data_IF_479409916974
#
_entry.id   IF_479409916974
#
_cell.length_a   1.000
_cell.length_b   1.000
_cell.length_c   1.000
_cell.angle_alpha   90.00
_cell.angle_beta   90.00
_cell.angle_gamma   90.00
#
_symmetry.space_group_name_H-M   'P 1'
#
loop_
_entity.id
_entity.type
_entity.pdbx_description
1 polymer ?
#
# COMPACT_ATOMS: atom_id res chain seq x y z
N UNK A 1 -26.82 -2.23 -2.93
CA UNK A 1 -25.20 -2.10 -2.51
C UNK A 1 -24.55 -1.35 -3.09
N UNK A 2 -24.89 -0.54 -4.52
CA UNK A 2 -24.18 0.92 -4.93
C UNK A 2 -24.31 2.23 -3.11
N UNK A 3 -25.58 1.79 -3.26
CA UNK A 3 -25.86 3.24 -1.63
C UNK A 3 -25.03 3.11 -0.58
N UNK A 4 -24.77 1.29 -0.26
CA UNK A 4 -23.92 1.15 0.97
C UNK A 4 -22.37 1.72 0.15
N UNK A 5 -22.28 1.66 -0.79
CA UNK A 5 -20.69 1.98 -0.98
C UNK A 5 -20.71 3.25 -0.91
N UNK A 6 -21.68 4.07 -1.84
CA UNK A 6 -21.36 5.29 -2.32
C UNK A 6 -21.76 6.06 -0.72
N UNK A 7 -22.17 5.44 0.40
CA UNK A 7 -22.06 5.94 2.02
C UNK A 7 -20.81 5.79 2.72
N UNK A 8 -20.02 4.57 2.08
CA UNK A 8 -18.81 4.15 2.55
C UNK A 8 -18.12 5.54 2.24
N UNK A 9 -17.99 5.94 1.04
CA UNK A 9 -17.19 7.03 0.35
C UNK A 9 -17.12 7.51 0.75
N UNK A 10 -18.24 8.96 1.09
CA UNK A 10 -18.83 10.07 1.40
C UNK A 10 -18.55 10.25 3.43
N UNK A 11 -18.76 8.76 4.19
CA UNK A 11 -18.60 9.38 5.53
C UNK A 11 -17.18 8.51 5.91
N UNK A 12 -16.23 10.06 6.22
CA UNK A 12 -14.72 9.55 6.58
C UNK A 12 -14.51 8.18 6.40
N UNK A 13 -14.11 8.09 4.96
CA UNK A 13 -13.91 6.72 4.61
C UNK A 13 -12.46 6.23 4.96
N UNK A 14 -11.45 7.10 6.12
CA UNK A 14 -10.31 6.99 6.67
C UNK A 14 -10.48 6.17 8.40
N UNK A 15 -10.99 7.09 8.35
CA UNK A 15 -11.49 7.20 10.46
C UNK A 15 -12.95 6.19 10.35
N UNK A 16 -13.67 6.08 9.62
CA UNK A 16 -14.58 5.21 10.09
C UNK A 16 -14.63 3.68 10.45
N UNK A 17 -14.82 3.04 11.17
CA UNK A 17 -14.52 1.92 11.27
C UNK A 17 -15.61 1.27 11.87
N UNK A 18 -16.62 1.09 11.43
CA UNK A 18 -17.62 0.64 11.42
C UNK A 18 -17.59 -1.06 10.78
N UNK A 19 -17.87 -1.99 11.81
CA UNK A 19 -17.80 -3.18 11.54
C UNK A 19 -19.04 -3.50 10.70
N UNK A 20 -18.38 -4.57 9.24
CA UNK A 20 -19.47 -4.70 8.39
C UNK A 20 -20.14 -5.93 9.12
N UNK A 21 -21.68 -5.81 9.37
CA UNK A 21 -22.58 -6.44 9.81
C UNK A 21 -22.31 -7.85 9.59
N UNK A 22 -22.09 -9.08 9.98
CA UNK A 22 -21.91 -10.34 9.44
C UNK A 22 -20.42 -10.51 9.26
N UNK A 23 -19.52 -9.35 8.93
CA UNK A 23 -18.34 -10.14 8.67
C UNK A 23 -17.51 -10.99 9.45
N UNK A 24 -17.61 -11.15 11.08
CA UNK A 24 -17.22 -11.81 11.70
C UNK A 24 -17.97 -13.80 11.46
N UNK A 25 -18.83 -14.04 10.58
CA UNK A 25 -19.47 -14.90 10.42
C UNK A 25 -18.53 -15.64 9.49
N UNK A 26 -17.98 -15.17 8.67
CA UNK A 26 -16.71 -15.50 7.57
C UNK A 26 -15.56 -15.95 8.40
N UNK A 27 -15.58 -15.60 9.30
CA UNK A 27 -14.15 -16.34 9.92
C UNK A 27 -14.87 -18.04 10.37
N UNK A 28 -14.28 -18.25 9.11
CA UNK A 28 -14.25 -20.49 9.34
C UNK A 28 -13.05 -21.13 9.96
N UNK A 29 -12.93 -22.01 10.66
CA UNK A 29 -11.90 -22.60 10.85
C UNK A 29 -10.92 -23.03 10.09
N UNK A 30 -9.61 -22.62 10.21
CA UNK A 30 -8.34 -22.77 9.55
C UNK A 30 -7.84 -21.88 8.77
N UNK A 31 -8.36 -20.42 9.04
CA UNK A 31 -8.94 -19.54 7.66
C UNK A 31 -7.27 -18.92 7.90
N UNK A 32 -7.01 -18.63 9.49
CA UNK A 32 -5.49 -18.27 9.62
C UNK A 32 -4.04 -19.03 8.43
N UNK A 33 -4.56 -20.45 8.81
CA UNK A 33 -3.33 -21.20 8.06
C UNK A 33 -3.47 -20.97 6.77
N UNK A 34 -4.76 -20.22 5.93
CA UNK A 34 -4.39 -19.88 4.23
C UNK A 34 -4.15 -18.65 3.96
N UNK A 35 -3.82 -18.04 5.62
CA UNK A 35 -2.96 -16.29 5.01
C UNK A 35 -4.43 -15.59 4.88
N UNK A 36 -6.02 -16.01 5.06
CA UNK A 36 -6.65 -14.86 4.55
C UNK A 36 -7.88 -14.26 5.64
N UNK A 37 -6.48 -14.24 6.80
CA UNK A 37 -6.61 -13.51 7.58
C UNK A 37 -5.43 -12.33 8.08
N UNK A 38 -4.37 -12.31 7.94
CA UNK A 38 -3.28 -11.63 8.10
C UNK A 38 -2.29 -11.30 7.33
N UNK A 39 -1.32 -10.20 7.12
CA UNK A 39 -0.27 -10.80 6.08
C UNK A 39 0.85 -11.49 6.53
N UNK A 40 1.20 -12.41 5.85
CA UNK A 40 2.40 -13.11 6.45
C UNK A 40 3.28 -12.56 7.31
N UNK A 41 4.01 -12.71 8.10
CA UNK A 41 4.87 -11.90 8.88
C UNK A 41 6.34 -11.85 8.18
N UNK A 42 6.94 -10.86 7.81
CA UNK A 42 8.53 -10.84 7.60
C UNK A 42 9.09 -11.57 8.36
N UNK A 43 9.96 -12.67 7.57
CA UNK A 43 11.24 -13.66 8.47
C UNK A 43 12.71 -13.09 8.89
N UNK A 44 12.80 -13.05 10.20
CA UNK A 44 13.54 -12.74 10.79
C UNK A 44 14.77 -12.67 10.33
N UNK A 45 15.15 -13.21 9.82
CA UNK A 45 16.70 -13.55 9.13
C UNK A 45 16.44 -12.42 7.52
N UNK A 46 15.69 -12.64 6.70
CA UNK A 46 15.93 -11.75 5.75
C UNK A 46 15.70 -10.15 6.32
N UNK A 47 14.75 -9.68 7.43
CA UNK A 47 14.33 -8.64 7.95
C UNK A 47 15.95 -8.35 8.50
N UNK A 48 16.78 -8.97 8.78
CA UNK A 48 18.11 -8.57 9.89
C UNK A 48 19.16 -8.53 8.51
N UNK A 49 18.99 -8.94 7.70
CA UNK A 49 19.82 -8.51 6.42
C UNK A 49 18.98 -6.78 5.51
N UNK A 50 18.06 -7.11 5.54
CA UNK A 50 17.38 -5.68 4.86
C UNK A 50 17.41 -4.31 5.68
N UNK A 51 17.21 -4.72 6.86
CA UNK A 51 17.03 -3.54 8.08
C UNK A 51 18.65 -2.54 8.24
N UNK A 52 18.83 -1.45 8.46
CA UNK A 52 20.17 -0.82 9.04
C UNK A 52 20.25 -1.43 10.08
N UNK A 53 21.25 -1.98 10.81
CA UNK A 53 21.68 -2.43 12.09
C UNK A 53 21.41 -1.78 12.91
N UNK A 54 20.27 -1.65 13.20
CA UNK A 54 19.81 -0.66 14.85
C UNK A 54 19.98 -1.91 15.66
N UNK A 55 20.73 -1.44 17.19
CA UNK A 55 21.42 -2.20 18.00
C UNK A 55 20.51 -3.41 18.53
N UNK A 56 20.76 -4.04 19.57
CA UNK A 56 20.48 -5.44 19.81
C UNK A 56 18.97 -5.43 20.60
N UNK A 57 18.05 -5.78 19.75
CA UNK A 57 17.07 -5.83 20.47
C UNK A 57 16.05 -7.26 20.00
N UNK A 58 16.43 -8.59 20.11
CA UNK A 58 15.99 -9.78 19.70
C UNK A 58 14.50 -10.49 20.09
N UNK A 59 13.83 -9.10 20.66
CA UNK A 59 12.25 -9.70 21.03
C UNK A 59 11.53 -8.83 20.05
N UNK A 60 11.72 -7.94 19.39
CA UNK A 60 10.43 -7.37 18.70
C UNK A 60 10.60 -7.48 17.14
N UNK A 61 9.37 -7.71 16.83
CA UNK A 61 8.88 -7.98 15.23
C UNK A 61 9.69 -6.82 14.56
N UNK A 62 10.26 -7.26 13.18
CA UNK A 62 11.43 -6.49 12.76
C UNK A 62 10.11 -5.37 12.08
N UNK A 63 10.46 -4.33 12.54
CA UNK A 63 9.51 -2.89 11.83
C UNK A 63 10.51 -2.16 11.18
N UNK A 64 9.37 -1.73 9.90
CA UNK A 64 10.71 -0.52 8.56
C UNK A 64 10.79 0.42 9.80
N UNK A 65 11.87 1.03 9.14
CA UNK A 65 12.64 2.12 10.18
C UNK A 65 12.03 3.57 9.83
N UNK A 66 11.20 4.17 8.77
CA UNK A 66 10.89 5.17 8.43
C UNK A 66 9.71 5.21 8.91
N UNK A 67 9.13 6.46 9.52
CA UNK A 67 7.75 6.33 9.80
C UNK A 67 6.78 6.70 8.67
N UNK A 68 7.31 6.94 7.30
CA UNK A 68 5.87 7.06 6.37
C UNK A 68 5.74 5.79 6.22
N UNK A 69 6.96 4.28 5.87
CA UNK A 69 6.41 3.05 5.76
C UNK A 69 6.29 2.51 6.95
N UNK A 70 6.11 2.69 8.24
CA UNK A 70 5.09 1.78 8.72
C UNK A 70 3.74 2.07 8.56
N UNK A 71 3.68 3.69 8.18
CA UNK A 71 2.10 4.19 8.52
C UNK A 71 1.75 3.60 7.14
N UNK A 72 2.67 3.19 5.75
CA UNK A 72 1.97 2.53 4.52
C UNK A 72 2.06 1.32 5.40
N UNK A 73 2.72 0.61 5.56
CA UNK A 73 2.78 -1.21 6.34
C UNK A 73 1.49 -1.47 6.99
N UNK A 74 0.93 -0.50 7.96
CA UNK A 74 -0.40 -0.37 8.57
C UNK A 74 -1.68 0.03 7.42
N UNK A 75 -1.61 0.86 6.45
CA UNK A 75 -2.71 1.02 5.13
C UNK A 75 -2.86 -0.48 4.54
N UNK A 76 -1.92 -1.15 4.39
CA UNK A 76 -1.15 -2.17 3.67
C UNK A 76 -2.26 -3.76 4.48
N UNK A 77 -1.51 -3.31 5.70
CA UNK A 77 -2.38 -4.28 6.18
C UNK A 77 -3.79 -4.15 6.45
N UNK A 78 -4.51 -3.07 6.54
CA UNK A 78 -5.72 -2.91 5.89
C UNK A 78 -6.55 -3.22 4.71
N UNK A 79 -5.76 -2.94 3.96
CA UNK A 79 -6.15 -3.52 2.54
C UNK A 79 -6.25 -4.25 2.05
N UNK A 80 -4.95 -5.51 3.09
CA UNK A 80 -5.39 -6.89 3.46
C UNK A 80 -6.16 -7.64 3.68
N UNK A 81 -6.34 -7.39 4.98
CA UNK A 81 -7.41 -7.65 5.86
C UNK A 81 -8.48 -7.52 4.79
N UNK A 82 -9.21 -5.97 4.48
CA UNK A 82 -10.25 -5.73 3.33
C UNK A 82 -10.40 -6.90 2.32
N UNK A 83 -9.06 -7.13 1.29
CA UNK A 83 -9.20 -8.22 0.31
C UNK A 83 -9.37 -9.93 0.74
N UNK A 84 -9.10 -9.71 2.03
CA UNK A 84 -9.01 -11.38 2.52
C UNK A 84 -10.48 -11.68 3.00
N UNK A 85 -11.07 -9.95 3.39
CA UNK A 85 -12.75 -10.77 4.11
C UNK A 85 -13.35 -10.79 2.46
N UNK A 86 -12.93 -9.92 1.59
CA UNK A 86 -13.50 -10.34 0.11
C UNK A 86 -13.92 -11.61 -0.18
N UNK A 87 -12.46 -12.43 -0.50
CA UNK A 87 -11.92 -13.22 -1.01
C UNK A 87 -12.92 -14.83 0.06
N UNK A 88 -13.02 -14.09 1.57
CA UNK A 88 -13.97 -15.42 2.04
C UNK A 88 -15.35 -15.19 1.74
N UNK A 89 -15.92 -13.92 1.70
CA UNK A 89 -17.07 -14.01 1.17
C UNK A 89 -17.59 -14.35 0.04
N UNK A 90 -17.02 -14.55 -1.13
CA UNK A 90 -16.38 -14.49 -2.25
C UNK A 90 -16.98 -16.36 -2.01
N UNK A 91 -16.20 -16.98 -1.44
CA UNK A 91 -15.89 -18.33 -1.18
C UNK A 91 -17.57 -18.75 -0.60
N UNK A 92 -17.93 -18.47 0.83
CA UNK A 92 -19.03 -18.17 0.86
C UNK A 92 -20.09 -18.08 0.03
N UNK A 93 -20.14 -16.96 -1.03
CA UNK A 93 -20.99 -16.95 -1.47
C UNK A 93 -21.07 -18.05 -2.90
N UNK A 94 -20.04 -18.45 -3.32
CA UNK A 94 -19.65 -19.78 -4.28
C UNK A 94 -20.60 -20.94 -3.52
N UNK A 95 -20.38 -21.22 -2.26
CA UNK A 95 -20.92 -22.77 -2.10
C UNK A 95 -22.59 -22.31 -1.47
N UNK A 96 -22.86 -21.03 -1.07
CA UNK A 96 -24.49 -20.69 -1.20
C UNK A 96 -25.02 -20.76 -2.57
N UNK A 97 -24.39 -20.34 -3.71
CA UNK A 97 -25.18 -20.27 -4.99
C UNK A 97 -25.10 -21.41 -5.47
N UNK A 98 -23.82 -22.76 -5.00
CA UNK A 98 -24.17 -23.95 -5.36
C UNK A 98 -25.03 -24.32 -4.81
N UNK A 99 -25.19 -24.30 -3.65
CA UNK A 99 -26.55 -24.83 -2.83
C UNK A 99 -27.91 -24.53 -3.34
N UNK A 100 -27.94 -23.35 -3.88
CA UNK A 100 -29.30 -22.41 -4.03
C UNK A 100 -29.66 -23.39 -5.82
N UNK A 101 -28.55 -23.51 -6.58
CA UNK A 101 -28.57 -24.13 -7.77
C UNK A 101 -29.54 -25.88 -7.51
N UNK A 102 -29.06 -26.56 -6.84
CA UNK A 102 -29.75 -28.15 -6.33
C UNK A 102 -31.00 -27.82 -5.61
N UNK A 103 -31.17 -26.64 -5.07
CA UNK A 103 -32.64 -26.94 -4.35
C UNK A 103 -33.34 -25.83 -6.04
N UNK A 104 -33.13 -24.70 -6.65
CA UNK A 104 -33.65 -24.84 -8.14
C UNK A 104 -33.78 -25.90 -9.12
N UNK A 105 -33.17 -27.19 -8.50
CA UNK A 105 -33.48 -28.13 -9.61
C UNK A 105 -34.95 -29.24 -8.93
N UNK A 106 -34.31 -29.27 -7.63
CA UNK A 106 -35.61 -29.57 -6.64
C UNK A 106 -37.26 -29.07 -6.59
N UNK A 107 -36.93 -28.11 -7.07
CA UNK A 107 -38.43 -27.24 -7.73
C UNK A 107 -39.10 -27.27 -8.68
N UNK A 108 -38.24 -28.02 -9.87
CA UNK A 108 -38.83 -28.78 -11.15
C UNK A 108 -39.73 -29.74 -10.77
N UNK A 109 -39.36 -30.31 -9.84
CA UNK A 109 -39.69 -31.63 -9.00
C UNK A 109 -41.33 -31.62 -7.88
N UNK A 110 -42.17 -31.00 -8.31
CA UNK A 110 -43.34 -30.59 -7.50
C UNK A 110 -42.92 -30.36 -5.86
N UNK A 111 -41.89 -29.36 -5.60
CA UNK A 111 -41.62 -28.40 -4.29
C UNK A 111 -42.49 -27.89 -3.96
N UNK A 112 -42.80 -28.14 -2.59
CA UNK A 112 -43.46 -27.63 -1.80
C UNK A 112 -43.01 -26.09 -1.34
N UNK A 113 -43.61 -25.10 -0.55
CA UNK A 113 -43.30 -23.64 -0.35
C UNK A 113 -42.16 -23.62 0.66
N UNK A 114 -42.10 -24.65 1.08
CA UNK A 114 -40.54 -24.88 2.34
C UNK A 114 -39.38 -24.42 1.27
N UNK A 115 -39.43 -25.14 0.09
CA UNK A 115 -37.92 -24.62 -0.95
C UNK A 115 -37.77 -23.82 -1.46
N UNK A 116 -39.01 -22.56 -1.52
CA UNK A 116 -39.63 -21.45 -2.05
C UNK A 116 -38.80 -20.41 -1.10
N UNK A 117 -38.75 -20.67 0.13
CA UNK A 117 -38.42 -19.98 1.56
C UNK A 117 -36.92 -20.30 2.16
N UNK A 118 -36.68 -21.20 1.71
CA UNK A 118 -34.49 -21.64 1.90
C UNK A 118 -34.19 -21.09 0.27
N UNK A 119 -34.63 -21.03 -0.88
CA UNK A 119 -34.00 -20.39 -1.37
C UNK A 119 -34.30 -18.73 -1.24
N UNK A 120 -35.02 -18.21 -0.61
CA UNK A 120 -35.02 -16.57 -0.28
C UNK A 120 -34.36 -16.52 0.87
N UNK A 121 -34.01 -17.22 1.30
CA UNK A 121 -32.88 -16.74 2.94
C UNK A 121 -31.77 -16.83 2.16
N UNK A 122 -31.36 -18.23 1.56
CA UNK A 122 -30.10 -18.36 0.95
C UNK A 122 -29.69 -16.78 -0.14
N UNK A 123 -30.60 -16.54 -0.89
CA UNK A 123 -30.52 -15.81 -1.66
C UNK A 123 -30.20 -13.99 -0.53
N UNK A 124 -31.05 -13.81 0.40
CA UNK A 124 -30.68 -12.76 1.13
C UNK A 124 -29.60 -12.79 2.04
N UNK A 125 -28.81 -14.19 2.56
CA UNK A 125 -27.73 -14.71 3.07
C UNK A 125 -26.37 -14.14 1.84
N UNK A 126 -26.53 -14.25 0.62
CA UNK A 126 -25.78 -14.05 -0.60
C UNK A 126 -25.50 -12.86 -0.60
N UNK A 127 -26.88 -11.93 -0.80
CA UNK A 127 -26.64 -10.54 -0.93
C UNK A 127 -26.40 -9.68 0.03
N UNK A 128 -26.60 -10.13 1.80
CA UNK A 128 -25.74 -9.57 2.32
C UNK A 128 -24.28 -9.83 2.54
N UNK A 129 -23.74 -11.21 1.87
CA UNK A 129 -22.31 -11.93 2.09
C UNK A 129 -21.55 -10.63 1.08
N UNK A 130 -22.05 -10.22 -0.16
CA UNK A 130 -21.77 -9.67 -0.84
C UNK A 130 -21.50 -8.32 -0.87
N UNK A 131 -22.32 -7.48 0.06
CA UNK A 131 -22.39 -6.51 0.17
C UNK A 131 -21.32 -6.07 1.37
N UNK A 132 -20.29 -7.34 2.15
CA UNK A 132 -19.84 -6.90 2.65
C UNK A 132 -18.24 -6.63 2.03
N UNK A 133 -17.89 -7.76 1.04
CA UNK A 133 -16.70 -7.30 0.02
C UNK A 133 -16.73 -6.15 -0.95
N UNK A 134 -17.87 -5.54 -1.36
CA UNK A 134 -17.92 -4.17 -2.24
C UNK A 134 -17.58 -3.22 -1.27
N UNK A 135 -18.14 -2.71 -0.04
CA UNK A 135 -17.47 -1.92 1.18
C UNK A 135 -16.16 -2.02 1.24
N UNK A 136 -15.43 -3.07 0.88
CA UNK A 136 -14.18 -3.00 1.32
C UNK A 136 -12.85 -2.43 0.13
N UNK A 137 -13.24 -1.91 -1.29
CA UNK A 137 -13.25 -1.06 -2.00
C UNK A 137 -12.50 0.41 -1.61
N UNK A 138 -13.14 0.80 -0.60
CA UNK A 138 -12.76 1.78 -0.03
C UNK A 138 -11.55 2.21 1.11
N UNK A 139 -10.78 0.94 1.66
CA UNK A 139 -10.11 1.04 1.82
C UNK A 139 -8.37 1.18 0.53
N UNK A 140 -8.55 0.56 -0.44
CA UNK A 140 -7.81 0.56 -1.54
C UNK A 140 -7.54 2.34 -1.59
N UNK A 141 -8.67 2.80 -2.35
CA UNK A 141 -8.56 4.23 -2.61
C UNK A 141 -7.93 4.87 -1.58
N UNK A 142 -8.51 4.98 -0.70
CA UNK A 142 -7.97 5.78 0.88
C UNK A 142 -5.93 4.98 1.18
N UNK A 143 -5.88 4.04 0.85
CA UNK A 143 -4.49 3.87 0.87
C UNK A 143 -3.50 4.31 -0.20
N UNK A 144 -4.08 4.67 -1.23
CA UNK A 144 -3.60 5.44 -2.62
C UNK A 144 -3.54 7.64 -2.41
N UNK A 145 -4.67 7.38 -1.55
CA UNK A 145 -4.66 8.99 -0.97
C UNK A 145 -3.78 9.00 0.03
N UNK A 146 -3.26 7.83 1.00
CA UNK A 146 -2.20 7.98 1.89
C UNK A 146 -0.84 8.02 1.52
N UNK A 147 -0.40 6.91 0.26
CA UNK A 147 0.62 7.39 -0.77
C UNK A 147 0.79 7.97 -1.16
N UNK A 148 -0.21 9.53 -1.33
CA UNK A 148 0.63 10.26 -2.57
C UNK A 148 0.50 11.46 -1.32
N UNK A 149 -0.39 11.57 -0.01
CA UNK A 149 0.39 12.67 1.05
C UNK A 149 1.40 12.35 1.43
N UNK A 150 2.20 11.13 1.92
CA UNK A 150 3.16 11.31 2.24
C UNK A 150 4.66 11.82 1.24
N UNK A 151 3.95 11.77 -0.16
CA UNK A 151 4.76 13.59 -0.85
C UNK A 151 5.15 14.49 -0.29
N UNK A 152 3.92 14.70 0.60
CA UNK A 152 3.56 16.05 1.07
C UNK A 152 4.13 16.50 2.72
N UNK A 153 4.68 17.63 2.73
CA UNK A 153 5.12 17.82 4.09
C UNK A 153 4.31 18.91 5.05
N UNK A 154 2.84 18.11 4.88
CA UNK A 154 1.72 18.29 5.72
C UNK A 154 1.75 17.81 6.90
N UNK A 155 1.23 18.27 8.02
CA UNK A 155 1.18 17.69 9.29
C UNK A 155 0.14 16.64 9.62
N UNK A 156 0.49 15.45 10.54
CA UNK A 156 -0.20 14.44 10.21
C UNK A 156 -1.84 14.30 10.56
N UNK A 157 -2.03 15.27 11.04
CA UNK A 157 -3.60 15.88 11.49
C UNK A 157 -4.36 16.56 10.38
N UNK A 158 -3.73 17.07 9.23
CA UNK A 158 -4.28 17.79 7.98
C UNK A 158 -4.63 16.46 7.34
N UNK A 159 -3.12 15.41 7.07
CA UNK A 159 -3.17 14.46 6.07
C UNK A 159 -4.77 13.33 6.63
N UNK A 160 -5.00 13.53 7.99
CA UNK A 160 -5.58 12.14 8.19
C UNK A 160 -7.21 13.10 7.76
N UNK A 161 -7.61 14.61 8.00
CA UNK A 161 -8.63 15.40 7.18
C UNK A 161 -8.50 15.08 6.11
N UNK A 162 -7.58 15.23 4.99
CA UNK A 162 -7.99 14.81 3.71
C UNK A 162 -8.22 13.43 3.28
N UNK A 163 -7.50 12.13 3.81
CA UNK A 163 -7.96 10.57 4.01
C UNK A 163 -9.32 10.91 4.18
N UNK A 164 -9.91 11.60 5.14
CA UNK A 164 -11.92 11.57 5.57
C UNK A 164 -12.63 12.67 4.31
N UNK A 165 -11.59 13.19 3.60
CA UNK A 165 -12.41 13.66 2.64
C UNK A 165 -13.62 12.94 1.55
N UNK A 166 -14.80 13.26 1.00
CA UNK A 166 -15.50 12.22 0.37
C UNK A 166 -14.47 11.39 -1.06
N UNK A 167 -15.05 10.49 -1.53
CA UNK A 167 -14.39 9.96 -2.44
C UNK A 167 -15.63 10.30 -3.57
N UNK A 168 -15.03 10.36 -5.08
CA UNK A 168 -15.50 10.88 -6.00
C UNK A 168 -14.91 10.24 -7.21
N UNK A 169 -15.69 9.52 -8.47
CA UNK A 169 -14.79 8.88 -8.83
C UNK A 169 -14.39 9.94 -10.58
N UNK A 170 -13.92 11.38 -9.93
CA UNK A 170 -13.25 11.45 -11.15
C UNK A 170 -11.77 12.04 -10.98
N UNK A 171 -11.70 12.10 -9.45
CA UNK A 171 -9.76 11.54 -9.14
C UNK A 171 -9.98 11.47 -7.52
N UNK A 172 -8.64 10.45 -7.60
CA UNK A 172 -8.06 9.96 -6.11
C UNK A 172 -8.53 10.79 -5.09
N UNK A 173 -8.26 12.63 -5.36
CA UNK A 173 -8.65 13.04 -3.96
C UNK A 173 -9.92 13.97 -4.50
N UNK A 174 -10.48 14.34 -5.72
CA UNK A 174 -11.99 14.52 -6.04
C UNK A 174 -11.90 15.93 -5.34
N UNK A 175 -13.02 16.48 -4.41
CA UNK A 175 -13.31 17.36 -4.00
C UNK A 175 -12.36 17.99 -2.57
N UNK A 176 -11.18 17.00 -2.57
CA UNK A 176 -10.65 17.28 -1.65
C UNK A 176 -9.08 18.30 -2.08
N UNK A 177 -9.35 18.00 -3.31
CA UNK A 177 -8.00 18.72 -4.49
C UNK A 177 -8.46 20.18 -4.13
N UNK A 178 -9.32 20.99 -3.90
CA UNK A 178 -9.17 22.39 -3.73
C UNK A 178 -9.42 22.66 -2.22
N UNK A 179 -9.51 21.96 -1.49
CA UNK A 179 -9.18 22.18 -0.30
C UNK A 179 -7.46 22.55 0.00
N UNK A 180 -6.71 21.28 -0.75
CA UNK A 180 -5.29 21.10 -0.98
C UNK A 180 -4.27 22.05 -1.44
N UNK A 181 -4.99 22.16 -2.44
CA UNK A 181 -4.37 23.47 -3.82
C UNK A 181 -4.92 24.92 -2.93
N UNK A 182 -5.55 25.00 -1.85
CA UNK A 182 -5.61 26.31 -1.36
C UNK A 182 -4.96 26.28 -0.30
N UNK A 183 -4.30 25.28 0.41
CA UNK A 183 -3.33 24.39 1.40
C UNK A 183 -1.98 25.11 1.21
N UNK A 184 -1.84 24.71 -0.17
CA UNK A 184 -0.28 24.54 -1.06
C UNK A 184 -0.09 26.01 -0.76
N UNK A 185 -0.95 26.97 -1.80
CA UNK A 185 -1.05 28.65 -2.19
C UNK A 185 -0.69 28.99 -0.65
N UNK A 186 -1.50 28.84 0.79
CA UNK A 186 -1.16 29.33 1.70
C UNK A 186 0.37 28.78 1.96
N UNK A 187 0.64 28.43 2.23
CA UNK A 187 2.42 27.45 2.68
C UNK A 187 3.26 28.35 1.88
N UNK A 188 2.66 28.93 0.57
CA UNK A 188 3.63 29.53 -0.23
C UNK A 188 3.66 31.15 -0.05
N UNK A 189 2.64 31.37 0.14
CA UNK A 189 2.40 32.84 0.83
C UNK A 189 3.39 32.91 2.42
N UNK A 190 3.18 32.30 2.90
CA UNK A 190 3.90 31.89 4.63
C UNK A 190 5.81 31.78 4.30
N UNK A 191 6.12 31.11 3.04
CA UNK A 191 7.39 31.02 2.85
C UNK A 191 7.65 31.97 1.92
N UNK A 192 7.22 32.57 1.18
CA UNK A 192 7.28 34.27 0.91
C UNK A 192 7.33 35.11 1.58
N UNK A 193 6.47 34.69 2.50
CA UNK A 193 6.85 36.38 3.61
C UNK A 193 7.85 36.04 5.01
N UNK A 194 7.95 35.07 5.48
CA UNK A 194 9.04 34.21 5.73
C UNK A 194 10.79 34.63 5.32
N UNK A 195 10.52 34.59 3.47
CA UNK A 195 11.91 35.32 2.72
C UNK A 195 11.88 36.48 2.94
N UNK A 196 10.80 37.32 3.27
CA UNK A 196 10.99 39.04 3.27
C UNK A 196 11.11 39.68 4.51
N UNK A 197 10.72 38.34 5.42
CA UNK A 197 11.32 39.16 7.11
C UNK A 197 12.84 38.38 7.22
N UNK A 198 13.26 37.46 6.93
CA UNK A 198 15.08 37.36 6.94
C UNK A 198 15.65 38.41 6.73
N UNK A 199 16.85 38.61 7.90
CA UNK A 199 17.96 39.87 7.61
C UNK A 199 18.56 39.25 6.22
N UNK A 200 18.53 39.86 4.65
CA UNK A 200 18.93 40.27 3.81
C UNK A 200 20.39 39.64 4.00
N UNK A 201 20.86 38.73 3.30
CA UNK A 201 22.34 37.71 3.54
C UNK A 201 23.13 38.72 2.45
N UNK A 202 23.89 39.94 3.37
CA UNK A 202 25.00 40.66 2.53
C UNK A 202 25.42 40.22 1.23
N UNK A 203 25.10 40.59 0.25
CA UNK A 203 26.11 39.87 -1.09
C UNK A 203 27.54 40.33 -0.86
N UNK A 204 28.18 39.49 -1.09
CA UNK A 204 29.84 39.95 -0.72
C UNK A 204 30.11 41.07 -1.82
N UNK A 205 29.86 42.51 -1.93
CA UNK A 205 30.76 43.74 -3.28
C UNK A 205 31.48 42.83 -4.04
N UNK A 206 31.52 42.87 -5.36
CA UNK A 206 32.98 42.85 -5.88
C UNK A 206 34.19 43.85 -5.55
N UNK A 207 35.39 43.09 -5.46
CA UNK A 207 36.37 43.50 -5.00
C UNK A 207 36.65 44.63 -6.08
N UNK A 208 36.57 45.97 -5.46
CA UNK A 208 36.79 47.10 -6.09
C UNK A 208 38.43 47.79 -6.41
N UNK A 209 38.66 47.66 -7.76
CA UNK A 209 39.90 47.74 -8.66
C UNK A 209 40.56 49.54 -7.56
N UNK A 210 41.91 49.37 -6.81
CA UNK A 210 42.52 50.73 -6.74
C UNK A 210 43.56 50.87 -7.73
N UNK A 211 42.95 52.23 -7.94
CA UNK A 211 44.31 53.01 -9.02
C UNK A 211 45.69 52.38 -8.56
N UNK A 212 46.12 52.67 -9.67
CA UNK A 212 47.36 52.47 -9.99
C UNK A 212 48.14 53.27 -10.45
N UNK A 213 49.30 54.19 -9.58
CA UNK A 213 50.42 55.20 -10.17
C UNK A 213 51.03 55.02 -8.30
N UNK A 214 52.25 55.04 -8.24
CA UNK A 214 54.12 54.79 -9.04
C UNK A 214 54.58 53.87 -8.24
N UNK A 215 55.46 53.43 -8.26
CA UNK A 215 56.77 53.09 -9.20
C UNK A 215 57.88 53.43 -7.99
N UNK A 216 58.74 52.86 -7.51
CA UNK A 216 58.86 51.66 -8.04
C UNK A 216 60.92 51.27 -7.33
N UNK A 217 60.98 49.96 -6.20
CA UNK A 217 62.38 49.27 -6.81
C UNK A 217 61.99 47.67 -6.47
N UNK A 218 62.61 46.92 -7.50
CA UNK A 218 63.21 45.84 -7.30
C UNK A 218 64.31 45.69 -7.23
N UNK A 219 65.32 43.84 -7.29
CA UNK A 219 64.54 43.22 -7.09
C UNK A 219 65.52 42.11 -6.29
N UNK A 220 65.37 40.70 -6.64
CA UNK A 220 65.27 39.27 -6.47
C UNK A 220 65.31 38.36 -5.15
N UNK A 221 64.36 36.98 -5.99
CA UNK A 221 64.24 36.24 -4.65
C UNK A 221 63.44 35.00 -5.44
N UNK A 222 64.17 34.81 -6.79
CA UNK A 222 63.19 33.59 -7.22
C UNK A 222 62.42 32.77 -7.00
N UNK A 223 60.98 32.16 -7.22
CA UNK A 223 59.96 31.08 -8.01
C UNK A 223 58.90 30.88 -7.96
N UNK A 224 58.46 30.98 -8.89
CA UNK A 224 56.72 30.59 -8.93
C UNK A 224 56.94 29.15 -9.71
N UNK A 225 56.02 28.29 -10.34
CA UNK A 225 55.04 28.72 -10.25
C UNK A 225 53.51 28.08 -9.33
N UNK A 226 52.52 27.94 -8.89
CA UNK A 226 50.86 28.14 -9.97
C UNK A 226 51.33 26.66 -10.55
N UNK A 227 50.15 26.12 -11.12
CA UNK A 227 48.62 26.72 -11.17
C UNK A 227 47.62 25.09 -11.63
N UNK A 228 46.82 24.75 -11.11
CA UNK A 228 45.44 25.34 -11.67
C UNK A 228 44.26 24.42 -11.08
N UNK A 229 43.48 24.96 -10.87
CA UNK A 229 41.86 25.30 -11.65
C UNK A 229 40.73 24.88 -11.97
N UNK A 230 40.02 24.72 -10.76
CA UNK A 230 38.21 25.26 -10.71
C UNK A 230 37.62 24.06 -11.50
N UNK A 231 36.54 23.64 -11.53
CA UNK A 231 35.39 24.21 -12.07
C UNK A 231 34.41 22.98 -11.80
N UNK A 232 33.67 23.07 -10.27
CA UNK A 232 31.75 23.66 -10.62
C UNK A 232 31.03 22.58 -11.25
N UNK A 233 30.45 22.39 -10.16
CA UNK A 233 29.08 21.70 -10.17
C UNK A 233 27.78 22.45 -11.62
N UNK A 234 26.96 21.97 -12.35
CA UNK A 234 25.86 22.52 -12.48
C UNK A 234 24.60 21.75 -12.32
N UNK A 235 23.45 22.47 -12.05
CA UNK A 235 22.08 21.86 -11.77
C UNK A 235 21.42 21.22 -12.95
N UNK A 236 20.48 20.67 -13.48
CA UNK A 236 20.32 19.73 -13.85
C UNK A 236 19.32 19.92 -15.21
N UNK A 237 19.45 18.85 -16.36
CA UNK A 237 18.20 19.01 -17.50
C UNK A 237 19.05 16.81 -17.60
N UNK A 238 17.71 17.41 -18.83
CA UNK A 238 17.13 15.15 -18.53
C UNK A 238 17.51 14.47 -19.04
N UNK A 239 18.11 13.37 -18.63
CA UNK A 239 18.76 12.27 -19.72
C UNK A 239 18.25 11.21 -19.52
N UNK A 240 18.09 11.26 -20.96
CA UNK A 240 17.51 9.58 -21.67
C UNK A 240 17.80 8.85 -21.90
N UNK A 241 17.26 7.43 -21.51
CA UNK A 241 17.22 6.33 -21.49
C UNK A 241 18.92 5.77 -21.62
N UNK A 242 19.36 5.50 -21.25
CA UNK A 242 20.43 3.97 -21.75
C UNK A 242 19.60 2.60 -21.42
N UNK A 243 19.62 2.20 -22.05
CA UNK A 243 19.23 0.78 -22.04
C UNK A 243 20.53 -0.15 -22.44
N UNK A 244 20.45 -0.41 -20.73
CA UNK A 244 21.26 -1.80 -20.77
C UNK A 244 20.93 -3.01 -20.62
N UNK A 245 20.63 -3.92 -21.92
CA UNK A 245 20.35 -5.27 -21.77
C UNK A 245 20.86 -5.96 -21.32
N UNK A 246 20.46 -6.96 -20.68
CA UNK A 246 20.26 -7.73 -20.00
C UNK A 246 19.69 -8.94 -20.84
N UNK A 247 20.90 -9.08 -22.17
CA UNK A 247 19.92 -10.44 -23.01
C UNK A 247 20.32 -11.78 -21.69
N UNK A 248 19.14 -11.99 -21.86
CA UNK A 248 18.60 -13.82 -22.41
C UNK A 248 19.74 -14.74 -22.41
N UNK A 249 19.86 -15.98 -21.45
CA UNK A 249 20.17 -17.21 -21.60
C UNK A 249 19.33 -18.29 -20.86
N UNK A 250 18.40 -18.46 -20.96
CA UNK A 250 17.92 -19.84 -20.91
C UNK A 250 18.60 -20.77 -21.09
N UNK A 251 18.78 -22.44 -20.48
CA UNK A 251 18.41 -23.44 -20.85
C UNK A 251 17.45 -24.45 -20.58
N UNK A 252 17.04 -24.92 -21.54
CA UNK A 252 15.88 -25.89 -21.03
C UNK A 252 16.92 -27.34 -21.10
N UNK A 253 16.52 -28.89 -20.03
CA UNK A 253 15.79 -29.52 -20.93
C UNK A 253 15.23 -29.98 -19.89
N UNK A 254 14.44 -30.55 -20.74
CA UNK A 254 13.70 -31.67 -21.74
C UNK A 254 12.71 -32.86 -20.50
N UNK A 255 11.44 -32.96 -21.12
CA UNK A 255 10.34 -33.45 -20.84
C UNK A 255 10.72 -34.80 -19.86
N UNK A 256 10.39 -35.30 -19.03
CA UNK A 256 9.99 -36.49 -18.65
C UNK A 256 8.72 -36.56 -17.52
N UNK A 257 7.76 -37.37 -18.82
CA UNK A 257 6.22 -37.31 -17.85
C UNK A 257 6.28 -38.19 -16.81
N UNK A 258 5.61 -38.24 -15.71
CA UNK A 258 5.03 -39.49 -14.57
C UNK A 258 3.33 -38.84 -14.36
N UNK A 259 2.43 -39.61 -14.90
CA UNK A 259 1.19 -39.30 -14.56
C UNK A 259 1.02 -40.27 -13.36
N UNK A 260 -0.27 -40.60 -12.82
CA UNK A 260 -0.32 -40.53 -11.38
C UNK A 260 -0.41 -42.15 -11.02
N UNK A 261 -0.42 -42.85 -10.37
CA UNK A 261 -0.54 -44.12 -9.74
C UNK A 261 -1.19 -44.45 -8.80
N UNK A 262 -2.37 -44.71 -8.77
CA UNK A 262 -3.43 -45.06 -7.69
C UNK A 262 -3.12 -46.17 -6.69
N UNK A 263 -3.01 -46.17 -6.02
CA UNK A 263 -3.35 -47.27 -5.17
C UNK A 263 -3.99 -47.38 -3.71
N UNK A 264 -4.79 -48.26 -4.33
CA UNK A 264 -5.88 -48.85 -3.05
C UNK A 264 -5.02 -49.93 -2.75
N UNK A 265 -4.96 -50.08 -0.75
CA UNK A 265 -4.65 -50.44 -0.31
C UNK A 265 -5.13 -50.50 1.41
N UNK A 266 -6.57 -50.90 1.45
CA UNK A 266 -7.00 -51.38 2.84
C UNK A 266 -6.52 -52.18 3.24
N UNK A 267 -5.73 -52.23 4.10
CA UNK A 267 -5.26 -54.06 4.86
C UNK A 267 -6.26 -53.50 6.67
N UNK A 268 -7.13 -54.53 6.15
CA UNK A 268 -7.78 -55.16 7.46
C UNK A 268 -7.32 -55.75 8.60
N UNK A 269 -6.98 -55.18 9.78
CA UNK A 269 -6.96 -55.92 11.14
C UNK A 269 -5.99 -55.14 12.12
N UNK A 270 -6.54 -55.46 13.40
CA UNK A 270 -7.24 -56.26 13.91
C UNK A 270 -7.77 -55.65 15.22
N UNK A 271 -8.82 -55.49 15.36
CA UNK A 271 -10.13 -55.32 16.14
C UNK A 271 -9.56 -56.42 17.87
N UNK A 272 -8.77 -55.87 19.12
CA UNK A 272 -8.44 -56.68 20.21
C UNK A 272 -9.57 -56.04 21.28
N UNK A 273 -10.78 -56.99 21.57
CA UNK A 273 -11.32 -56.79 23.06
C UNK A 273 -10.51 -57.32 24.19
N UNK A 274 -10.57 -56.91 25.04
CA UNK A 274 -10.80 -57.52 26.60
C UNK A 274 -11.67 -56.64 27.27
N UNK A 275 -12.79 -57.25 28.29
CA UNK A 275 -13.08 -58.21 28.60
C UNK A 275 -12.55 -57.42 30.76
#
# INVERSE_FOLDING_TARGET
MLDEVSVSWRDRPFSNKAPIQGASSLDCDGIERLGLLHIPPMEPLVAAHLLPRMGPSPSRNPTLPAKTDRFQSTMTERAYKAAALSARALSVSSMLTAYQAELCEDLSSDSGPATLDEIAAVTDICLRVQRCAVQRAVIMVVQERARWLNLTNLPDREKEDVLDMPIVPEGIFGSALASMQRRCESKKKEDEALHLCLPRRVQPLPPQQRPFAQAASNPAGSRVPDQQRSQSAPSPQPRQETRASWSRKSPVPAAAQAQPTQNFGQQSRRKKRAA
#
